data_IF_707621766359
#
_entry.id   IF_707621766359
#
_cell.length_a   1.000
_cell.length_b   1.000
_cell.length_c   1.000
_cell.angle_alpha   90.00
_cell.angle_beta   90.00
_cell.angle_gamma   90.00
#
_symmetry.space_group_name_H-M   'P 1'
#
loop_
_entity.id
_entity.type
_entity.pdbx_description
1 polymer ?
#
# COMPACT_ATOMS: atom_id res chain seq x y z
N UNK A 1 -9.66 -35.75 -9.41
CA UNK A 1 -10.75 -34.91 -8.49
C UNK A 1 -9.55 -33.74 -8.35
N UNK A 2 -9.93 -32.60 -9.12
CA UNK A 2 -9.31 -31.42 -9.00
C UNK A 2 -10.04 -30.53 -8.39
N UNK A 3 -9.75 -30.28 -7.01
CA UNK A 3 -10.18 -29.50 -6.20
C UNK A 3 -10.32 -28.10 -6.94
N UNK A 4 -11.53 -27.63 -6.82
CA UNK A 4 -12.16 -26.39 -7.15
C UNK A 4 -11.67 -25.05 -6.33
N UNK A 5 -10.84 -24.98 -6.47
CA UNK A 5 -10.10 -23.69 -4.99
C UNK A 5 -11.62 -22.58 -5.67
N UNK A 6 -12.55 -21.89 -4.66
CA UNK A 6 -13.37 -20.89 -4.33
C UNK A 6 -12.16 -20.01 -5.22
N UNK A 7 -13.00 -19.68 -6.20
CA UNK A 7 -12.85 -18.18 -6.59
C UNK A 7 -13.13 -16.84 -5.71
N UNK A 8 -11.70 -16.36 -5.20
CA UNK A 8 -12.33 -15.11 -4.36
C UNK A 8 -12.79 -13.80 -4.93
N UNK A 9 -14.10 -14.03 -4.35
CA UNK A 9 -14.71 -12.51 -4.87
C UNK A 9 -13.70 -11.40 -5.38
N UNK A 10 -13.62 -10.81 -6.31
CA UNK A 10 -13.36 -10.07 -6.50
C UNK A 10 -14.28 -8.68 -6.13
N UNK A 11 -13.67 -8.21 -4.96
CA UNK A 11 -13.99 -6.83 -4.41
C UNK A 11 -12.77 -7.45 -3.53
N UNK A 12 -11.35 -6.89 -3.80
CA UNK A 12 -10.00 -6.55 -3.06
C UNK A 12 -10.78 -5.70 -1.85
N UNK A 13 -10.50 -5.81 -1.00
CA UNK A 13 -10.39 -5.20 0.31
C UNK A 13 -8.93 -4.67 0.04
N UNK A 14 -9.17 -2.69 -0.52
CA UNK A 14 -7.91 -1.79 -0.63
C UNK A 14 -7.21 -1.97 0.19
N UNK A 15 -6.09 -2.48 0.28
CA UNK A 15 -4.85 -2.66 0.73
C UNK A 15 -5.03 -0.91 1.96
N UNK A 16 -4.59 -0.91 3.19
CA UNK A 16 -4.83 0.16 4.30
C UNK A 16 -2.85 0.75 4.33
N UNK A 17 -3.28 1.73 3.66
CA UNK A 17 -1.58 2.06 3.93
C UNK A 17 -1.71 3.76 5.12
N UNK A 18 -0.10 3.49 5.34
CA UNK A 18 0.03 4.85 6.31
C UNK A 18 0.70 5.74 5.80
N UNK A 19 0.60 6.22 3.72
CA UNK A 19 1.53 7.20 3.54
C UNK A 19 1.32 8.56 3.47
N UNK A 20 0.05 8.68 3.80
CA UNK A 20 -1.16 10.05 4.20
C UNK A 20 -0.21 10.69 5.49
N UNK A 21 0.28 9.52 6.34
CA UNK A 21 0.34 9.71 7.54
C UNK A 21 2.08 10.26 7.65
N UNK A 22 2.64 9.41 7.35
CA UNK A 22 3.93 9.07 7.01
C UNK A 22 4.82 10.64 6.17
N UNK A 23 3.78 11.05 5.23
CA UNK A 23 3.99 12.01 4.26
C UNK A 23 3.59 13.21 4.94
N UNK A 24 3.18 13.34 5.76
CA UNK A 24 2.89 14.66 7.07
C UNK A 24 3.76 14.63 8.05
N UNK A 25 4.18 13.31 8.29
CA UNK A 25 5.57 13.49 9.58
C UNK A 25 6.63 14.06 8.90
N UNK A 26 6.69 14.20 7.33
CA UNK A 26 8.05 14.30 6.67
C UNK A 26 7.85 15.61 6.23
N UNK A 27 6.93 16.43 6.55
CA UNK A 27 6.30 17.69 5.41
C UNK A 27 5.87 17.92 4.08
N UNK A 28 6.10 16.51 3.32
CA UNK A 28 6.07 16.31 1.91
C UNK A 28 4.45 16.12 1.70
N UNK A 29 4.53 17.15 0.04
CA UNK A 29 3.72 16.70 -0.64
C UNK A 29 3.32 15.54 -1.27
N UNK A 30 2.10 15.42 -1.79
CA UNK A 30 2.13 14.10 -2.66
C UNK A 30 2.85 13.81 -4.03
N UNK A 31 3.01 15.88 -4.29
CA UNK A 31 4.51 15.51 -5.39
C UNK A 31 5.59 14.95 -4.98
N UNK A 32 6.12 15.51 -4.03
CA UNK A 32 6.80 15.44 -3.54
C UNK A 32 7.82 13.80 -3.14
N UNK A 33 6.61 13.25 -2.81
CA UNK A 33 6.40 12.04 -2.75
C UNK A 33 6.26 11.03 -3.91
N UNK A 34 5.81 11.70 -4.97
CA UNK A 34 6.06 11.06 -6.27
C UNK A 34 6.92 11.16 -7.04
N UNK A 35 7.67 12.12 -7.24
CA UNK A 35 9.05 12.74 -7.43
C UNK A 35 9.96 11.79 -6.80
N UNK A 36 10.01 11.34 -5.50
CA UNK A 36 11.32 10.21 -4.81
C UNK A 36 10.70 9.16 -5.33
N UNK A 37 9.35 8.52 -5.44
CA UNK A 37 9.21 7.39 -5.82
C UNK A 37 9.40 7.04 -7.71
N UNK A 38 9.91 7.67 -7.69
CA UNK A 38 9.53 8.47 -10.02
C UNK A 38 8.19 7.95 -10.35
N UNK A 39 7.26 8.34 -9.42
CA UNK A 39 5.85 7.74 -10.25
C UNK A 39 4.62 9.23 -10.46
N UNK A 40 3.61 8.81 -10.86
CA UNK A 40 2.95 10.18 -10.95
C UNK A 40 2.28 10.89 -9.31
N UNK A 41 2.19 12.01 -9.34
CA UNK A 41 1.02 12.22 -8.46
C UNK A 41 -0.20 12.02 -8.36
N UNK A 42 -0.56 11.38 -9.53
CA UNK A 42 -1.58 10.26 -9.26
C UNK A 42 -1.72 9.27 -8.93
N UNK A 43 -0.59 8.07 -8.93
CA UNK A 43 -0.35 6.95 -8.45
C UNK A 43 -0.70 7.23 -7.04
N UNK A 44 0.20 8.29 -6.24
CA UNK A 44 0.17 8.31 -4.90
C UNK A 44 -0.89 8.58 -4.50
N UNK A 45 -1.62 9.72 -4.98
CA UNK A 45 -3.28 9.78 -4.53
C UNK A 45 -4.34 8.51 -4.64
N UNK A 46 -4.24 7.80 -5.84
CA UNK A 46 -4.88 6.41 -6.11
C UNK A 46 -3.78 5.14 -4.65
N UNK A 47 -3.29 5.85 -4.38
CA UNK A 47 -2.67 4.09 -3.55
C UNK A 47 -3.26 5.03 -1.95
N UNK A 48 -2.92 6.43 -1.31
CA UNK A 48 -3.34 6.68 -0.58
C UNK A 48 -4.97 6.75 -0.03
N UNK A 49 -5.27 6.56 -1.34
CA UNK A 49 -7.26 6.36 -1.25
C UNK A 49 -7.18 4.64 -1.28
N UNK A 50 -6.53 4.00 -1.39
CA UNK A 50 -7.02 2.56 -1.43
C UNK A 50 -7.05 1.82 -3.11
N UNK A 51 -7.12 3.39 -3.41
CA UNK A 51 -8.09 2.60 -4.95
C UNK A 51 -6.76 1.73 -6.09
N UNK A 52 -5.81 1.81 -5.82
CA UNK A 52 -4.81 1.56 -6.69
C UNK A 52 -3.81 0.43 -5.67
N UNK A 53 -3.68 -0.78 -5.21
CA UNK A 53 -2.40 -1.60 -4.90
C UNK A 53 -1.00 -1.33 -5.34
N UNK A 54 0.16 -0.51 -5.04
CA UNK A 54 1.15 -0.82 -5.24
C UNK A 54 1.63 -2.53 -5.58
N UNK A 55 2.52 -2.13 -6.84
CA UNK A 55 3.16 -3.63 -6.83
C UNK A 55 4.24 -3.92 -6.17
N UNK A 56 4.68 -4.99 -6.27
CA UNK A 56 5.43 -5.62 -4.81
C UNK A 56 6.74 -4.65 -5.22
N UNK A 57 7.48 -4.39 -5.83
CA UNK A 57 8.89 -3.36 -5.87
C UNK A 57 8.28 -2.35 -5.80
N UNK A 58 7.10 -1.40 -5.97
CA UNK A 58 6.74 -0.17 -5.52
C UNK A 58 6.35 -0.06 -3.49
N UNK A 59 5.81 -1.06 -3.98
CA UNK A 59 5.68 -1.53 -2.04
C UNK A 59 6.94 -1.65 -1.65
N UNK A 60 8.25 -2.28 -1.96
CA UNK A 60 9.82 -2.20 -1.28
C UNK A 60 9.93 -0.82 -1.37
N UNK A 61 9.95 -0.29 -2.56
CA UNK A 61 10.70 1.03 -2.88
C UNK A 61 10.26 2.46 -1.88
N UNK A 62 8.69 2.04 -1.47
CA UNK A 62 7.89 2.65 -0.63
C UNK A 62 8.18 2.66 0.70
N UNK A 63 8.45 1.44 1.56
CA UNK A 63 9.21 0.31 2.84
C UNK A 63 10.71 1.20 3.04
N UNK A 64 11.39 1.30 2.14
CA UNK A 64 12.64 1.62 1.75
C UNK A 64 12.84 3.09 2.54
N UNK A 65 11.70 4.34 1.42
CA UNK A 65 12.04 5.42 1.69
C UNK A 65 11.89 5.93 2.86
N UNK A 66 10.65 5.58 3.86
CA UNK A 66 10.43 5.46 5.02
C UNK A 66 11.35 4.85 5.41
N UNK A 67 12.27 4.27 5.77
CA UNK A 67 13.32 3.25 6.71
C UNK A 67 11.99 2.57 7.58
N UNK A 68 10.91 1.53 6.95
CA UNK A 68 10.13 1.05 7.22
C UNK A 68 10.36 -0.68 6.86
N UNK A 69 9.21 -1.74 7.48
CA UNK A 69 8.75 -2.95 6.79
C UNK A 69 7.58 -2.43 6.44
N UNK A 70 7.49 -3.46 4.83
CA UNK A 70 6.35 -3.35 4.31
C UNK A 70 4.87 -3.30 5.31
N UNK A 71 4.64 -4.11 6.33
CA UNK A 71 3.83 -4.05 7.19
C UNK A 71 3.56 -2.85 7.97
N UNK A 72 4.48 -2.44 8.10
CA UNK A 72 4.56 -1.00 8.80
C UNK A 72 3.74 0.28 8.30
N UNK A 73 3.96 -0.06 6.54
CA UNK A 73 3.45 1.28 5.92
C UNK A 73 1.89 0.28 5.36
N UNK A 74 2.05 -0.73 5.30
CA UNK A 74 0.78 -1.17 4.15
C UNK A 74 0.09 -2.16 5.21
N UNK A 75 -0.84 -2.41 5.52
CA UNK A 75 -1.91 -3.13 6.28
C UNK A 75 -2.74 -3.61 5.36
N UNK A 76 -2.75 -5.20 5.76
CA UNK A 76 -4.28 -6.20 5.06
C UNK A 76 -5.27 -6.02 5.77
N UNK A 77 -6.43 -5.53 5.49
CA UNK A 77 -7.43 -5.90 5.82
C UNK A 77 -7.98 -7.04 6.18
N UNK A 78 -7.39 -7.90 5.58
CA UNK A 78 -8.01 -9.39 5.83
C UNK A 78 -7.36 -10.12 6.92
N UNK A 79 -5.81 -9.66 7.18
CA UNK A 79 -5.19 -10.23 8.05
C UNK A 79 -5.44 -9.53 9.52
N UNK A 80 -6.33 -9.33 9.80
CA UNK A 80 -6.99 -8.51 11.35
C UNK A 80 -7.76 -9.33 11.64
N UNK A 81 -7.24 -10.40 12.31
CA UNK A 81 -7.67 -11.36 13.48
C UNK A 81 -7.08 -12.59 13.31
N UNK A 82 -5.63 -12.84 13.59
CA UNK A 82 -5.78 -14.09 14.38
C UNK A 82 -4.31 -13.98 15.01
N UNK A 83 -4.04 -13.71 16.25
CA UNK A 83 -3.09 -13.52 17.05
C UNK A 83 -3.80 -14.34 18.32
N UNK A 84 -4.03 -15.71 18.63
CA UNK A 84 -4.05 -16.35 20.35
C UNK A 84 -3.11 -16.15 20.98
#
# INVERSE_FOLDING_TARGET
MRAQFPRQPRGRGSVKNRLRVLRAEREWSQQDLADRLEVSRQSVNAIEKGRYDPSLPLAFKIADLFELTIEQVFVNPAIEGKES
#
